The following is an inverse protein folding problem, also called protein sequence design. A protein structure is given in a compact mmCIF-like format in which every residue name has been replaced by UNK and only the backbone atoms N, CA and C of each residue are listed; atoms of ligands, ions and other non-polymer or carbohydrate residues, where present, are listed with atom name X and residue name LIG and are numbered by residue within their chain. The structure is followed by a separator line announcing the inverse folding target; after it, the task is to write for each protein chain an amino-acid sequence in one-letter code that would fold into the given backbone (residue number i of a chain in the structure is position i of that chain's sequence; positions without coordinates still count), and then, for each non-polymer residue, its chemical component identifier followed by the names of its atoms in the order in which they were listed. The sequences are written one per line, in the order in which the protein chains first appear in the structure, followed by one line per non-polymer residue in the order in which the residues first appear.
data_IF_390054971842
#
_entry.id   IF_390054971842
#
_cell.length_a   1.000
_cell.length_b   1.000
_cell.length_c   1.000
_cell.angle_alpha   90.00
_cell.angle_beta   90.00
_cell.angle_gamma   90.00
#
_symmetry.space_group_name_H-M   'P 1'
#
loop_
_entity.id
_entity.type
_entity.pdbx_description
1 polymer ?
#
# COMPACT_ATOMS: atom_id res chain seq x y z
N UNK A 1 -41.94 -19.78 22.46
CA UNK A 1 -40.42 -19.06 23.03
C UNK A 1 -38.89 -19.98 22.10
N UNK A 2 -38.53 -19.44 21.72
CA UNK A 2 -37.68 -20.77 21.50
C UNK A 2 -36.38 -20.13 20.35
N UNK A 3 -34.88 -20.16 21.27
CA UNK A 3 -33.79 -19.70 20.98
C UNK A 3 -33.34 -18.69 20.16
N UNK A 4 -33.94 -18.01 20.94
CA UNK A 4 -33.34 -16.13 21.61
C UNK A 4 -31.91 -16.41 20.39
N UNK A 5 -31.55 -15.36 19.44
CA UNK A 5 -30.63 -14.22 19.99
C UNK A 5 -29.11 -14.37 19.74
N UNK A 6 -28.44 -15.40 19.94
CA UNK A 6 -26.96 -15.93 19.78
C UNK A 6 -26.20 -16.31 18.40
N UNK A 7 -27.21 -15.98 17.65
CA UNK A 7 -26.51 -16.25 16.13
C UNK A 7 -26.48 -14.67 15.45
N UNK A 8 -26.16 -13.60 15.93
CA UNK A 8 -26.38 -12.18 15.30
C UNK A 8 -25.12 -11.72 15.64
N UNK A 9 -23.93 -12.62 15.80
CA UNK A 9 -22.90 -11.86 16.50
C UNK A 9 -21.42 -12.36 15.37
N UNK A 10 -21.81 -12.65 14.09
CA UNK A 10 -20.54 -12.87 12.78
C UNK A 10 -21.28 -11.74 11.55
N UNK A 11 -21.74 -10.95 11.53
CA UNK A 11 -21.55 -9.73 10.80
C UNK A 11 -21.43 -8.96 11.73
N UNK A 12 -20.11 -8.64 11.92
CA UNK A 12 -19.09 -7.57 12.40
C UNK A 12 -18.98 -6.59 10.82
N UNK A 13 -20.04 -6.11 10.56
CA UNK A 13 -20.46 -4.50 10.42
C UNK A 13 -18.73 -4.23 9.57
N UNK A 14 -18.56 -5.03 7.61
CA UNK A 14 -18.29 -3.93 7.33
C UNK A 14 -19.21 -2.42 6.58
N UNK A 15 -19.30 -1.84 7.56
CA UNK A 15 -19.60 -0.19 7.32
C UNK A 15 -18.72 0.15 6.77
N UNK A 16 -19.10 0.07 5.20
CA UNK A 16 -18.29 1.17 3.98
C UNK A 16 -19.00 2.47 3.96
N UNK A 17 -19.17 2.76 5.12
CA UNK A 17 -19.47 4.54 5.51
C UNK A 17 -17.72 4.95 5.22
N UNK A 18 -17.28 4.63 4.07
CA UNK A 18 -16.06 5.63 3.11
C UNK A 18 -15.49 4.77 2.51
N UNK A 19 -15.45 5.73 1.28
CA UNK A 19 -14.91 4.81 -0.10
C UNK A 19 -13.62 4.62 0.12
N UNK A 20 -13.42 3.71 -0.75
CA UNK A 20 -12.14 2.58 -1.00
C UNK A 20 -11.17 3.42 -0.94
N UNK A 21 -9.89 4.29 -0.57
CA UNK A 21 -8.79 5.03 -1.09
C UNK A 21 -7.98 3.92 -1.53
N UNK A 22 -7.64 4.00 -2.67
CA UNK A 22 -6.77 3.12 -3.34
C UNK A 22 -5.57 3.77 -3.92
N UNK A 23 -3.98 3.14 -3.73
CA UNK A 23 -2.38 3.08 -3.91
C UNK A 23 -2.49 3.14 -5.28
N UNK A 24 -1.49 3.63 -5.91
CA UNK A 24 -0.81 2.90 -7.00
C UNK A 24 0.35 2.96 -6.97
N UNK A 25 1.15 2.22 -7.26
CA UNK A 25 2.43 2.20 -7.22
C UNK A 25 2.87 2.57 -8.54
N UNK A 26 2.39 3.36 -9.54
CA UNK A 26 3.04 3.56 -10.84
C UNK A 26 2.73 5.23 -10.61
N UNK A 27 3.31 5.91 -11.00
CA UNK A 27 3.67 7.29 -10.73
C UNK A 27 3.82 7.83 -9.15
N UNK A 28 4.14 6.58 -8.45
CA UNK A 28 4.35 6.91 -7.11
C UNK A 28 5.75 7.61 -6.51
N UNK A 29 6.47 8.12 -6.11
CA UNK A 29 8.16 8.20 -5.51
C UNK A 29 8.47 7.64 -4.44
N UNK A 30 9.24 7.05 -4.02
CA UNK A 30 9.72 6.41 -2.98
C UNK A 30 10.51 7.81 -2.18
N UNK A 31 10.67 7.91 -1.34
CA UNK A 31 11.84 9.27 -0.62
C UNK A 31 12.86 8.00 0.23
N UNK A 32 12.48 7.43 0.86
CA UNK A 32 13.17 6.58 0.90
C UNK A 32 12.67 4.67 2.14
N UNK A 33 13.98 4.13 1.40
CA UNK A 33 13.95 2.43 2.17
C UNK A 33 14.40 2.47 3.63
N UNK A 34 13.79 1.99 4.80
CA UNK A 34 14.64 1.40 6.04
C UNK A 34 14.31 0.69 6.86
N UNK A 35 15.03 0.15 7.42
CA UNK A 35 14.74 -1.17 9.17
C UNK A 35 14.11 -0.42 9.64
N UNK A 36 13.20 -0.84 10.65
CA UNK A 36 12.68 -0.79 11.99
C UNK A 36 12.66 -1.74 12.69
N UNK A 37 11.66 -1.73 13.57
CA UNK A 37 11.75 -2.70 14.45
C UNK A 37 11.24 -3.78 14.43
N UNK A 38 9.99 -3.27 13.18
CA UNK A 38 8.54 -4.20 13.34
C UNK A 38 8.86 -4.53 11.51
N UNK A 39 10.25 -4.39 10.90
CA UNK A 39 9.83 -4.88 9.49
C UNK A 39 11.00 -4.04 8.40
N UNK A 40 10.84 -3.66 7.21
CA UNK A 40 11.72 -2.48 6.37
C UNK A 40 10.30 -1.64 5.72
N UNK A 41 10.71 -0.65 6.41
CA UNK A 41 9.90 0.50 5.74
C UNK A 41 9.64 1.01 4.55
N UNK A 42 9.07 1.47 3.64
CA UNK A 42 8.92 2.05 2.58
C UNK A 42 8.11 3.24 2.38
N UNK A 43 8.82 4.18 2.78
CA UNK A 43 8.03 5.59 2.55
C UNK A 43 7.97 6.63 1.51
N UNK A 44 6.85 7.15 0.70
CA UNK A 44 6.70 8.03 -0.18
C UNK A 44 6.89 9.58 -0.10
N UNK A 45 7.42 9.63 -1.20
CA UNK A 45 7.28 11.65 -1.04
C UNK A 45 5.98 12.12 -1.99
N UNK A 46 5.37 11.35 -2.82
CA UNK A 46 4.47 11.37 -3.96
C UNK A 46 3.67 9.86 -3.71
N UNK A 47 2.63 9.31 -3.28
CA UNK A 47 2.22 8.13 -3.07
C UNK A 47 0.95 8.48 -4.39
N UNK A 48 0.96 7.81 -5.39
CA UNK A 48 -0.73 8.16 -6.50
C UNK A 48 -1.44 7.57 -5.43
N UNK A 49 -2.73 8.20 -5.00
CA UNK A 49 -3.66 7.99 -4.43
C UNK A 49 -4.99 7.86 -5.17
N UNK A 50 -6.17 7.04 -5.51
CA UNK A 50 -7.64 7.41 -6.16
C UNK A 50 -8.37 6.90 -5.01
N UNK A 51 -9.09 8.18 -5.08
CA UNK A 51 -10.19 8.20 -3.90
C UNK A 51 -11.80 7.71 -4.77
N UNK A 52 -12.31 7.17 -4.91
CA UNK A 52 -14.22 7.45 -5.30
C UNK A 52 -14.65 8.24 -4.77
N UNK A 53 -15.05 9.04 -5.35
CA UNK A 53 -16.96 9.78 -3.78
C UNK A 53 -18.26 9.42 -4.48
N UNK A 54 -19.23 8.49 -4.70
CA UNK A 54 -19.87 8.58 -5.40
C UNK A 54 -19.69 7.83 -6.98
N UNK A 55 -19.93 8.64 -7.63
CA UNK A 55 -19.87 8.25 -9.35
C UNK A 55 -18.13 8.99 -9.35
N UNK A 56 -17.62 9.97 -9.11
CA UNK A 56 -16.38 10.85 -9.06
C UNK A 56 -15.59 10.05 -8.59
N UNK A 57 -14.15 10.34 -9.34
CA UNK A 57 -13.15 9.56 -9.37
C UNK A 57 -12.00 11.03 -9.26
N UNK A 58 -11.46 11.24 -8.04
CA UNK A 58 -10.60 11.84 -7.20
C UNK A 58 -9.54 11.58 -7.26
N UNK A 59 -7.94 11.91 -8.24
CA UNK A 59 -6.89 11.47 -8.11
C UNK A 59 -6.02 12.41 -7.29
N UNK A 60 -5.08 12.39 -6.41
CA UNK A 60 -4.05 13.00 -5.54
C UNK A 60 -2.86 11.90 -5.30
N UNK A 61 -1.57 12.98 -5.28
CA UNK A 61 -0.72 12.73 -4.25
C UNK A 61 -0.70 12.66 -2.96
N UNK A 62 -0.27 11.73 -2.19
CA UNK A 62 -0.23 11.42 -0.69
C UNK A 62 1.37 11.60 -0.06
N UNK A 63 1.81 12.82 0.46
CA UNK A 63 3.09 12.45 1.28
C UNK A 63 3.34 11.64 2.50
N UNK A 64 2.23 11.25 2.76
CA UNK A 64 2.41 10.17 3.95
C UNK A 64 1.71 8.66 3.82
N UNK A 65 2.03 8.49 2.50
CA UNK A 65 1.95 7.03 2.43
C UNK A 65 3.19 6.12 2.89
N UNK A 66 2.80 5.03 3.81
CA UNK A 66 4.62 4.01 4.01
C UNK A 66 3.83 2.49 3.91
N UNK A 67 4.66 1.73 3.11
CA UNK A 67 4.61 0.43 3.03
C UNK A 67 5.44 -0.19 4.39
N UNK A 68 4.72 -1.29 5.14
CA UNK A 68 5.53 -1.86 5.78
C UNK A 68 5.50 -3.28 5.53
N UNK A 69 6.63 -3.75 5.13
CA UNK A 69 7.01 -5.08 4.71
C UNK A 69 7.39 -5.94 6.22
N UNK A 70 7.07 -7.04 6.44
CA UNK A 70 7.32 -7.85 7.64
C UNK A 70 7.71 -9.23 7.33
N UNK A 71 8.65 -9.90 7.53
CA UNK A 71 10.11 -9.84 8.10
C UNK A 71 10.89 -8.50 6.73
N UNK A 72 11.59 -8.00 7.40
CA UNK A 72 12.74 -7.69 6.45
C UNK A 72 13.67 -8.05 5.85
N UNK A 73 13.71 -8.20 4.49
CA UNK A 73 14.89 -9.39 4.25
C UNK A 73 16.25 -8.82 4.61
N UNK A 74 17.23 -9.57 4.95
CA UNK A 74 18.43 -9.43 5.56
C UNK A 74 19.53 -8.90 4.87
N UNK A 75 19.26 -8.85 3.49
CA UNK A 75 19.60 -8.07 2.50
C UNK A 75 18.64 -7.09 1.80
N UNK A 76 18.68 -5.86 1.53
CA UNK A 76 18.07 -4.83 0.28
C UNK A 76 18.96 -4.86 -0.68
N UNK A 77 18.77 -5.47 -1.96
CA UNK A 77 19.39 -5.78 -3.03
C UNK A 77 19.71 -3.92 -3.61
N UNK A 78 20.80 -3.02 -4.14
CA UNK A 78 20.32 -1.95 -4.43
C UNK A 78 19.82 -0.92 -3.37
N UNK A 79 19.97 -0.90 -2.31
CA UNK A 79 19.01 0.37 -1.80
C UNK A 79 19.48 1.29 -1.93
N UNK A 80 20.52 1.71 -1.86
CA UNK A 80 21.63 3.20 -1.83
C UNK A 80 20.75 3.57 -3.46
N UNK A 81 20.40 2.75 -3.82
CA UNK A 81 19.88 3.31 -5.36
C UNK A 81 18.10 3.56 -5.70
N UNK A 82 17.63 2.65 -4.82
CA UNK A 82 16.02 2.25 -4.52
C UNK A 82 15.19 3.63 -3.91
N UNK A 83 15.48 4.85 -4.40
CA UNK A 83 14.47 5.65 -4.42
C UNK A 83 14.43 6.41 -5.89
N UNK A 84 13.39 7.34 -5.91
CA UNK A 84 12.62 8.24 -6.71
C UNK A 84 11.83 7.34 -7.57
N UNK A 85 10.98 8.19 -8.68
CA UNK A 85 9.97 7.58 -9.58
C UNK A 85 10.06 6.20 -10.03
N UNK A 86 8.75 5.21 -9.46
CA UNK A 86 8.31 4.22 -9.98
C UNK A 86 7.22 4.53 -11.30
N UNK A 87 7.88 3.58 -12.13
CA UNK A 87 7.11 3.13 -13.50
C UNK A 87 5.75 2.26 -13.29
N UNK A 88 6.27 1.27 -12.37
CA UNK A 88 5.14 0.46 -11.74
C UNK A 88 5.59 -0.55 -10.74
N UNK A 89 4.86 -0.92 -10.32
CA UNK A 89 4.92 -2.03 -9.03
C UNK A 89 3.28 -2.83 -8.53
N UNK A 90 4.33 -3.94 -8.07
CA UNK A 90 2.80 -4.83 -7.56
C UNK A 90 3.19 -5.79 -6.30
N UNK A 91 2.41 -5.95 -5.97
CA UNK A 91 2.01 -6.80 -4.30
C UNK A 91 1.77 -8.29 -5.40
N UNK A 92 2.52 -9.30 -4.77
CA UNK A 92 2.24 -10.91 -5.05
C UNK A 92 1.89 -11.47 -3.72
N UNK A 93 0.62 -11.86 -3.84
CA UNK A 93 -0.40 -12.48 -2.67
C UNK A 93 -0.81 -14.29 -3.32
N UNK A 94 0.37 -14.82 -2.88
CA UNK A 94 0.32 -16.34 -3.60
C UNK A 94 -0.16 -16.12 -5.03
N UNK A 95 -1.11 -16.57 -5.75
CA UNK A 95 -1.09 -16.36 -7.39
C UNK A 95 -1.97 -15.28 -7.77
N UNK A 96 -2.19 -14.38 -6.67
CA UNK A 96 -3.05 -13.09 -6.90
C UNK A 96 -2.06 -12.05 -7.36
N UNK A 97 -2.23 -11.22 -7.80
CA UNK A 97 -1.35 -9.86 -8.36
C UNK A 97 -1.94 -8.77 -7.97
N UNK A 98 -1.62 -7.78 -7.06
CA UNK A 98 -2.30 -6.60 -6.99
C UNK A 98 -1.56 -4.97 -7.28
N UNK A 99 -1.68 -4.71 -8.22
CA UNK A 99 -1.24 -3.39 -8.83
C UNK A 99 -1.51 -2.54 -8.09
N UNK A 100 -2.98 -2.02 -7.18
CA UNK A 100 -3.38 -1.11 -6.38
C UNK A 100 -3.71 -1.72 -4.66
N UNK A 101 -3.70 -1.31 -3.80
CA UNK A 101 -3.85 -1.34 -2.71
C UNK A 101 -4.78 -0.28 -1.87
N UNK A 102 -5.56 -1.09 -1.34
CA UNK A 102 -7.03 -0.12 -0.32
C UNK A 102 -5.80 0.76 0.66
N UNK A 103 -5.86 1.79 1.34
CA UNK A 103 -5.38 2.42 2.14
C UNK A 103 -6.72 2.85 3.36
N UNK A 104 -6.60 2.15 4.54
CA UNK A 104 -5.24 1.54 5.22
C UNK A 104 -5.59 -0.01 4.28
N UNK A 105 -4.73 -0.86 4.37
CA UNK A 105 -4.68 -2.18 4.25
C UNK A 105 -3.85 -3.09 5.11
N UNK A 106 -4.25 -4.28 5.33
CA UNK A 106 -3.00 -4.99 6.13
C UNK A 106 -2.73 -6.94 4.70
N UNK A 107 -1.85 -7.00 4.59
CA UNK A 107 -1.87 -8.42 3.96
C UNK A 107 -1.35 -9.19 4.67
N UNK A 108 -1.28 -10.74 4.78
CA UNK A 108 -0.59 -11.49 5.58
C UNK A 108 -0.75 -12.98 4.51
N UNK A 109 0.36 -13.33 3.97
CA UNK A 109 0.32 -14.45 4.09
C UNK A 109 1.74 -15.45 4.19
N UNK A 110 1.31 -16.70 3.76
CA UNK A 110 3.45 -17.51 4.19
C UNK A 110 4.06 -17.15 2.81
N UNK A 111 3.58 -16.44 2.34
CA UNK A 111 4.89 -15.96 1.03
C UNK A 111 4.22 -14.74 0.62
N UNK A 112 4.12 -13.29 0.71
CA UNK A 112 4.34 -12.16 0.14
C UNK A 112 5.47 -11.70 -0.89
N UNK A 113 5.74 -11.52 -1.82
CA UNK A 113 6.64 -10.78 -2.94
C UNK A 113 6.40 -9.55 -2.97
N UNK A 114 6.84 -7.93 -3.37
CA UNK A 114 6.48 -6.76 -3.16
C UNK A 114 7.55 -6.83 -4.43
N UNK A 115 7.31 -6.12 -5.55
CA UNK A 115 8.02 -5.54 -6.86
C UNK A 115 7.84 -4.59 -7.34
N UNK A 116 9.27 -3.25 -7.37
CA UNK A 116 9.12 -2.27 -7.46
C UNK A 116 9.96 -1.86 -9.34
N UNK A 117 9.22 -1.28 -9.88
CA UNK A 117 10.26 -0.70 -10.83
C UNK A 117 10.41 0.54 -11.32
N UNK A 118 11.79 1.08 -10.96
CA UNK A 118 11.79 2.18 -11.07
C UNK A 118 12.06 3.43 -12.42
N UNK A 119 11.91 4.46 -12.63
CA UNK A 119 12.36 5.09 -13.98
C UNK A 119 13.47 5.32 -14.12
N UNK A 120 14.68 5.15 -13.38
CA UNK A 120 15.79 4.58 -13.85
C UNK A 120 16.21 3.52 -14.59
N UNK A 121 15.56 2.39 -14.49
CA UNK A 121 15.51 1.46 -14.75
C UNK A 121 16.04 0.12 -13.69
N UNK A 122 15.76 0.13 -12.53
CA UNK A 122 16.35 -0.21 -11.51
C UNK A 122 15.07 -1.15 -10.97
N UNK A 123 15.31 -2.41 -10.49
CA UNK A 123 14.02 -3.27 -10.29
C UNK A 123 14.29 -4.00 -9.09
N UNK A 124 13.79 -3.99 -8.55
CA UNK A 124 13.63 -4.32 -6.84
C UNK A 124 12.68 -5.25 -6.26
N UNK A 125 12.90 -6.56 -5.65
CA UNK A 125 12.16 -7.45 -5.17
C UNK A 125 12.15 -7.55 -3.48
N UNK A 126 11.48 -7.39 -2.98
CA UNK A 126 11.27 -7.65 -1.55
C UNK A 126 10.40 -8.74 -0.73
N UNK A 127 10.58 -9.63 -0.03
CA UNK A 127 9.75 -10.71 0.42
C UNK A 127 9.36 -10.92 2.13
N UNK A 128 8.55 -10.87 2.21
CA UNK A 128 7.83 -11.28 3.83
C UNK A 128 6.76 -11.98 3.45
N UNK A 129 6.09 -11.84 4.86
CA UNK A 129 4.45 -12.69 5.25
C UNK A 129 3.22 -11.68 5.15
N UNK A 130 4.11 -10.35 5.72
CA UNK A 130 3.00 -9.66 5.85
C UNK A 130 3.26 -7.76 4.96
N UNK A 131 2.80 -7.70 4.96
CA UNK A 131 2.33 -6.24 4.22
C UNK A 131 1.38 -5.03 4.99
N UNK A 132 1.71 -3.80 5.68
CA UNK A 132 0.64 -2.97 5.66
C UNK A 132 0.94 -1.83 4.83
N UNK A 133 -0.08 -1.23 4.42
CA UNK A 133 -0.37 0.01 3.73
C UNK A 133 -0.85 1.12 4.43
N UNK A 134 -0.32 2.09 5.17
CA UNK A 134 -0.85 3.05 5.84
C UNK A 134 -0.55 3.92 5.68
N UNK A 135 -1.38 5.23 5.63
CA UNK A 135 -1.54 6.70 5.50
C UNK A 135 -1.06 7.39 6.66
N UNK A 136 -0.10 8.38 6.72
CA UNK A 136 0.26 9.09 8.11
C UNK A 136 -1.33 10.16 8.51
N UNK A 137 -1.84 10.36 9.54
CA UNK A 137 -2.77 10.85 9.41
C UNK A 137 -2.40 12.76 9.54
N UNK A 138 -0.90 13.01 9.27
CA UNK A 138 -0.48 14.11 9.08
C UNK A 138 -0.15 14.15 7.50
N UNK A 139 -0.50 13.56 6.71
CA UNK A 139 -0.56 13.59 5.54
C UNK A 139 -1.54 14.64 4.43
N UNK A 140 -0.61 15.49 3.83
CA UNK A 140 -1.25 16.79 2.52
C UNK A 140 -1.33 16.06 1.68
N UNK A 141 -3.01 15.92 1.12
CA UNK A 141 -3.00 15.40 -0.18
C UNK A 141 -3.03 16.62 -1.02
N UNK A 142 -2.39 16.67 -2.35
CA UNK A 142 -1.79 17.33 -3.39
C UNK A 142 -2.94 16.82 -4.48
N UNK A 143 -4.43 17.19 -5.37
CA UNK A 143 -4.86 17.26 -6.05
C UNK A 143 -4.13 17.29 -7.55
N UNK A 144 -4.64 16.30 -8.03
CA UNK A 144 -3.56 16.47 -9.18
C UNK A 144 -4.73 17.65 -10.00
N UNK A 145 -4.21 18.31 -10.38
CA UNK A 145 -4.86 19.60 -11.21
C UNK A 145 -4.66 18.51 -13.04
N UNK A 146 -5.62 18.23 -13.91
CA UNK A 146 -5.81 17.73 -14.81
C UNK A 146 -5.56 19.50 -15.68
N UNK A 147 -4.11 19.16 -16.31
CA UNK A 147 -4.32 20.26 -17.33
C UNK A 147 -4.90 20.20 -18.64
#
# INVERSE_FOLDING_TARGET
MTSADVVQALTSVCDNHGMARQFEFADSEISRIHRTAEGCSIEFSAALVTERQGSDTQQGYSNGLRLLLNPCPPAIADQAQAFGLLTSGWLQRGLQRLSVLPVPSDYQAEALSLHLQFANGLQMQLSGSSLRCEASEQARQVEVLAC
#
